data_IF_869893601073
#
_entry.id   IF_869893601073
#
_cell.length_a   1.000
_cell.length_b   1.000
_cell.length_c   1.000
_cell.angle_alpha   90.00
_cell.angle_beta   90.00
_cell.angle_gamma   90.00
#
_symmetry.space_group_name_H-M   'P 1'
#
loop_
_entity.id
_entity.type
_entity.pdbx_description
1 polymer ?
#
# COMPACT_ATOMS: atom_id res chain seq x y z
N UNK A 1 22.77 -3.59 16.99
CA UNK A 1 21.64 -3.08 16.20
C UNK A 1 21.06 -2.23 15.97
N UNK A 2 20.94 -0.67 15.78
CA UNK A 2 20.65 0.63 15.94
C UNK A 2 19.09 -0.02 15.78
N UNK A 3 18.24 0.39 16.72
CA UNK A 3 16.83 -0.08 16.25
C UNK A 3 16.75 1.62 15.81
N UNK A 4 15.54 1.58 14.41
CA UNK A 4 15.22 2.78 13.76
C UNK A 4 14.57 3.86 14.56
N UNK A 5 14.74 4.57 14.80
CA UNK A 5 13.60 5.76 15.64
C UNK A 5 12.78 6.35 14.39
N UNK A 6 11.56 6.13 15.23
CA UNK A 6 9.76 6.85 14.43
C UNK A 6 10.39 8.26 13.90
N UNK A 7 10.04 8.25 12.21
CA UNK A 7 9.97 9.54 12.09
C UNK A 7 8.81 10.08 11.43
N UNK A 8 8.34 11.15 12.02
CA UNK A 8 7.15 11.39 11.19
C UNK A 8 6.91 12.45 9.98
N UNK A 9 8.34 11.92 9.46
CA UNK A 9 8.46 12.49 7.67
C UNK A 9 8.26 11.15 6.62
N UNK A 10 8.24 10.03 7.43
CA UNK A 10 8.08 8.68 6.77
C UNK A 10 6.58 8.58 6.23
N UNK A 11 6.41 7.83 5.26
CA UNK A 11 5.10 7.21 4.63
C UNK A 11 5.19 5.73 4.46
N UNK A 12 3.86 5.07 5.25
CA UNK A 12 3.71 3.86 4.97
C UNK A 12 2.46 3.74 3.97
N UNK A 13 2.88 2.91 3.37
CA UNK A 13 2.41 2.06 2.26
C UNK A 13 1.92 0.96 2.61
N UNK A 14 0.80 0.56 2.12
CA UNK A 14 -0.06 -0.65 2.36
C UNK A 14 -0.91 -0.84 1.18
N UNK A 15 -0.96 -2.08 1.31
CA UNK A 15 -1.98 -3.21 -0.12
C UNK A 15 -2.41 -4.22 0.65
N UNK A 16 -3.61 -4.41 0.05
CA UNK A 16 -4.55 -5.60 0.69
C UNK A 16 -5.29 -6.62 -0.73
N UNK A 17 -4.71 -7.64 -0.56
CA UNK A 17 -5.98 -8.94 -1.16
C UNK A 17 -7.06 -9.10 -0.38
N UNK A 18 -8.37 -8.98 -1.00
CA UNK A 18 -9.56 -9.40 -0.30
C UNK A 18 -10.89 -10.17 -1.45
N UNK A 19 -11.22 -10.79 -1.21
CA UNK A 19 -11.81 -12.00 -2.27
C UNK A 19 -13.07 -11.27 -2.20
N UNK A 20 -13.23 -10.05 -2.43
CA UNK A 20 -14.01 -9.28 -3.09
C UNK A 20 -13.88 -7.63 -2.45
N UNK A 21 -15.16 -6.97 -3.09
CA UNK A 21 -14.65 -5.34 -3.29
C UNK A 21 -16.02 -4.62 -2.26
N UNK A 22 -17.12 -5.75 -1.37
CA UNK A 22 -17.51 -5.17 -0.59
C UNK A 22 -17.25 -5.58 1.31
N UNK A 23 -16.23 -5.18 2.23
CA UNK A 23 -16.41 -5.13 3.53
C UNK A 23 -17.32 -5.83 4.44
N UNK A 24 -19.02 -5.80 3.63
CA UNK A 24 -19.84 -6.41 4.72
C UNK A 24 -20.10 -7.92 4.41
N UNK A 25 -19.41 -8.63 3.03
CA UNK A 25 -19.76 -10.32 2.87
C UNK A 25 -18.23 -10.35 2.48
N UNK A 26 -16.72 -9.56 2.07
CA UNK A 26 -16.03 -9.82 1.40
C UNK A 26 -14.77 -9.72 2.66
N UNK A 27 -13.55 -10.54 2.99
CA UNK A 27 -12.84 -10.21 4.26
C UNK A 27 -11.38 -10.13 3.47
N UNK A 28 -10.09 -9.98 4.19
CA UNK A 28 -9.07 -9.58 3.94
C UNK A 28 -8.05 -10.93 3.59
N UNK A 29 -7.27 -11.07 2.92
CA UNK A 29 -6.29 -12.73 2.74
C UNK A 29 -5.16 -12.49 2.80
N UNK A 30 -4.71 -11.18 2.25
CA UNK A 30 -2.97 -10.72 2.66
C UNK A 30 -3.30 -9.53 2.74
N UNK A 31 -1.89 -9.15 3.34
CA UNK A 31 -1.89 -7.83 3.98
C UNK A 31 -0.07 -7.57 3.55
N UNK A 32 0.34 -6.34 3.38
CA UNK A 32 1.47 -6.03 3.66
C UNK A 32 1.88 -4.66 3.55
N UNK A 33 2.67 -4.42 4.23
CA UNK A 33 3.35 -2.36 4.41
C UNK A 33 4.83 -2.29 4.06
N UNK A 34 5.02 -1.39 3.07
CA UNK A 34 6.43 -0.82 2.80
C UNK A 34 6.45 0.51 4.00
N UNK A 35 7.78 0.86 4.42
CA UNK A 35 7.95 2.21 4.81
C UNK A 35 9.37 2.92 4.09
N UNK A 36 8.69 3.92 3.75
CA UNK A 36 9.70 5.26 2.76
C UNK A 36 9.58 5.95 3.32
N UNK A 37 11.02 6.80 2.69
CA UNK A 37 11.27 8.35 3.59
C UNK A 37 10.43 9.45 2.77
N UNK A 38 10.13 10.53 3.20
CA UNK A 38 9.61 11.29 2.23
C UNK A 38 10.33 11.77 0.64
N UNK A 39 11.63 11.21 -0.10
CA UNK A 39 11.70 10.91 -0.95
C UNK A 39 11.67 10.01 -1.85
N UNK A 40 10.71 8.72 -1.18
CA UNK A 40 10.47 7.47 -1.64
C UNK A 40 11.60 6.47 -1.28
N UNK A 41 12.76 6.24 -0.65
CA UNK A 41 13.62 5.43 -0.43
C UNK A 41 12.85 4.72 0.19
N UNK A 42 13.14 3.40 -0.01
CA UNK A 42 12.90 2.33 0.72
C UNK A 42 12.97 2.39 2.17
N UNK A 43 12.80 2.00 3.41
CA UNK A 43 13.60 2.03 4.40
C UNK A 43 13.44 0.32 5.09
N UNK A 44 12.49 0.14 5.09
CA UNK A 44 11.30 -1.75 5.30
C UNK A 44 10.46 -2.13 4.55
N UNK A 45 10.58 -3.15 4.65
CA UNK A 45 9.27 -3.67 4.35
C UNK A 45 8.96 -5.21 5.23
N UNK A 46 7.55 -5.39 5.72
CA UNK A 46 6.52 -6.76 6.50
C UNK A 46 6.85 -7.46 5.27
N UNK A 47 6.73 -8.56 6.46
CA UNK A 47 6.44 -9.91 5.26
C UNK A 47 5.07 -9.68 4.56
N UNK A 48 4.51 -9.73 3.58
CA UNK A 48 3.29 -10.25 3.28
C UNK A 48 2.69 -11.54 4.05
N UNK A 49 1.76 -10.88 4.60
CA UNK A 49 1.02 -11.94 5.64
C UNK A 49 -0.34 -12.63 4.64
N UNK A 50 -0.84 -13.78 4.45
CA UNK A 50 -2.09 -14.73 4.15
C UNK A 50 -2.47 -14.60 5.72
N UNK A 51 -3.89 -14.30 5.66
CA UNK A 51 -4.91 -14.10 6.53
C UNK A 51 -5.78 -15.43 6.14
N UNK A 52 -5.84 -16.16 7.35
CA UNK A 52 -6.89 -17.32 7.30
C UNK A 52 -8.04 -16.91 7.36
N UNK A 53 -8.84 -17.92 6.06
CA UNK A 53 -10.47 -17.52 5.71
C UNK A 53 -10.87 -19.34 5.39
N UNK A 54 -11.81 -19.69 5.47
CA UNK A 54 -12.88 -20.56 5.62
C UNK A 54 -12.94 -20.62 3.83
N UNK A 55 -12.79 -22.06 3.67
CA UNK A 55 -12.97 -22.97 1.65
C UNK A 55 -14.48 -22.34 1.98
N UNK A 56 -15.44 -22.15 2.79
CA UNK A 56 -16.34 -21.54 2.28
C UNK A 56 -16.67 -19.97 1.72
N UNK A 57 -15.68 -19.32 2.38
CA UNK A 57 -15.57 -17.81 1.76
C UNK A 57 -15.05 -17.87 0.90
N UNK A 58 -13.96 -19.15 0.88
CA UNK A 58 -12.87 -18.75 -0.20
C UNK A 58 -13.85 -19.48 -1.81
N UNK A 59 -14.76 -20.41 -1.62
CA UNK A 59 -15.67 -20.80 -2.65
C UNK A 59 -16.63 -19.69 -3.35
N UNK A 60 -16.75 -18.86 -2.56
CA UNK A 60 -17.70 -17.41 -2.69
C UNK A 60 -17.28 -16.41 -3.73
N UNK A 61 -15.85 -16.62 -3.73
CA UNK A 61 -15.36 -15.69 -4.54
C UNK A 61 -15.43 -15.61 -6.30
N UNK A 62 -15.91 -14.26 -6.39
CA UNK A 62 -16.25 -13.99 -8.09
C UNK A 62 -15.14 -14.88 -8.93
N UNK A 63 -15.38 -15.36 -10.20
CA UNK A 63 -15.06 -15.42 -11.25
C UNK A 63 -13.00 -15.09 -11.53
N UNK A 64 -12.97 -14.12 -11.09
CA UNK A 64 -12.05 -12.82 -11.24
C UNK A 64 -10.88 -13.05 -10.51
N UNK A 65 -11.66 -12.91 -8.79
CA UNK A 65 -11.14 -13.19 -7.88
C UNK A 65 -10.49 -14.61 -7.53
N UNK A 66 -11.19 -15.53 -7.82
CA UNK A 66 -10.59 -16.94 -8.09
C UNK A 66 -9.87 -17.07 -8.89
N UNK A 67 -9.40 -17.27 -9.88
CA UNK A 67 -8.41 -16.76 -11.31
C UNK A 67 -7.27 -16.69 -10.72
N UNK A 68 -7.70 -14.86 -9.90
CA UNK A 68 -6.46 -14.17 -9.80
C UNK A 68 -5.25 -14.90 -8.40
N UNK A 69 -6.17 -15.23 -7.50
CA UNK A 69 -5.74 -15.76 -6.29
C UNK A 69 -4.96 -16.99 -6.60
N UNK A 70 -6.08 -18.04 -7.37
CA UNK A 70 -5.65 -19.38 -7.76
C UNK A 70 -3.99 -19.27 -7.78
N UNK A 71 -3.74 -18.68 -9.55
CA UNK A 71 -2.58 -17.93 -10.39
C UNK A 71 -1.51 -17.49 -9.46
N UNK A 72 -1.54 -16.86 -8.60
CA UNK A 72 -0.93 -16.13 -7.41
C UNK A 72 0.05 -17.23 -6.54
N UNK A 73 -0.89 -18.34 -6.39
CA UNK A 73 -0.67 -19.07 -5.17
C UNK A 73 -1.04 -18.43 -4.00
N UNK A 74 -2.41 -17.33 -3.81
CA UNK A 74 -2.58 -16.79 -2.77
C UNK A 74 -3.54 -18.15 -2.25
N UNK A 75 -4.55 -18.75 -2.53
CA UNK A 75 -5.56 -19.03 -2.32
C UNK A 75 -5.04 -20.20 -1.33
N UNK A 76 -3.83 -20.97 -1.80
CA UNK A 76 -3.39 -21.85 -0.94
C UNK A 76 -2.34 -21.40 0.57
N UNK A 77 -1.93 -20.51 0.39
CA UNK A 77 -1.57 -19.78 1.36
C UNK A 77 -2.04 -19.35 2.31
N UNK A 78 -3.59 -18.65 2.18
CA UNK A 78 -4.50 -18.24 2.91
C UNK A 78 -5.49 -20.26 3.52
N UNK A 79 -5.13 -20.50 3.06
CA UNK A 79 -5.63 -21.79 3.16
C UNK A 79 -4.85 -22.47 4.65
N UNK A 80 -3.45 -22.75 4.32
CA UNK A 80 -1.97 -23.24 4.90
C UNK A 80 -1.93 -22.29 6.15
N UNK A 81 -2.34 -21.00 5.97
CA UNK A 81 -1.96 -20.19 7.17
C UNK A 81 -3.24 -20.11 8.14
N UNK A 82 -2.26 -20.34 9.09
CA UNK A 82 -3.11 -19.95 11.01
C UNK A 82 -3.58 -18.23 11.30
N UNK A 83 -2.86 -17.96 10.54
CA UNK A 83 -2.70 -16.54 11.27
C UNK A 83 -4.38 -15.59 10.97
N UNK A 84 -4.82 -14.72 12.06
CA UNK A 84 -5.92 -14.35 12.14
C UNK A 84 -6.36 -12.87 11.16
N UNK A 85 -6.74 -12.05 11.27
CA UNK A 85 -7.25 -10.44 10.43
C UNK A 85 -6.61 -10.04 11.85
N UNK A 86 -6.83 -10.15 12.85
CA UNK A 86 -6.42 -9.86 14.49
C UNK A 86 -5.14 -9.72 14.86
N UNK A 87 -4.47 -11.45 14.41
CA UNK A 87 -3.13 -11.38 14.26
C UNK A 87 -1.81 -10.67 13.46
N UNK A 88 -2.56 -10.29 12.12
CA UNK A 88 -1.98 -9.68 11.07
C UNK A 88 -1.85 -8.26 11.71
N UNK A 89 -3.23 -7.62 11.94
CA UNK A 89 -3.44 -6.51 12.68
C UNK A 89 -1.68 -5.93 13.53
N UNK A 90 -1.95 -6.79 14.16
CA UNK A 90 -0.63 -6.54 15.70
C UNK A 90 0.31 -6.69 14.99
N UNK A 91 1.05 -7.69 13.95
CA UNK A 91 2.31 -8.11 13.45
C UNK A 91 2.63 -6.62 12.86
N UNK A 92 1.33 -6.05 11.58
CA UNK A 92 1.73 -4.87 11.08
C UNK A 92 1.90 -3.70 12.08
N UNK A 93 0.98 -3.33 13.03
CA UNK A 93 1.34 -2.59 14.11
C UNK A 93 2.30 -2.27 14.62
N UNK A 94 2.87 -3.56 15.03
CA UNK A 94 4.24 -3.84 15.64
C UNK A 94 5.49 -3.28 14.74
N UNK A 95 5.47 -3.78 13.45
CA UNK A 95 6.24 -3.29 12.24
C UNK A 95 6.41 -1.84 12.30
N UNK A 96 5.01 -1.42 11.61
CA UNK A 96 4.71 0.05 11.34
C UNK A 96 5.40 1.42 12.70
N UNK A 97 4.81 0.72 14.09
CA UNK A 97 5.40 1.43 15.46
C UNK A 97 6.96 1.50 15.29
N UNK A 98 8.08 1.18 15.11
CA UNK A 98 9.00 1.24 14.67
C UNK A 98 10.01 1.82 13.63
N UNK A 99 9.15 2.37 12.59
CA UNK A 99 9.53 3.63 11.68
C UNK A 99 8.39 4.56 11.59
N UNK A 100 7.54 4.67 12.35
CA UNK A 100 6.29 5.73 11.94
C UNK A 100 5.32 6.25 13.36
N UNK A 101 5.76 7.27 14.51
CA UNK A 101 4.43 7.71 15.28
C UNK A 101 3.35 7.52 14.64
N UNK A 102 1.98 6.96 15.62
CA UNK A 102 1.01 7.07 15.30
C UNK A 102 0.07 8.91 14.95
N UNK A 103 -0.58 8.50 14.06
CA UNK A 103 -1.07 9.63 13.07
C UNK A 103 -0.87 10.44 12.20
N UNK A 104 0.73 10.25 12.00
CA UNK A 104 1.34 10.96 10.99
C UNK A 104 1.64 10.73 9.57
N UNK A 105 1.81 9.36 9.39
CA UNK A 105 1.86 8.94 7.92
C UNK A 105 0.35 8.90 7.53
N UNK A 106 0.03 9.75 6.26
CA UNK A 106 -0.96 9.27 5.50
C UNK A 106 -1.21 7.80 5.14
N UNK A 107 -2.30 7.32 4.35
CA UNK A 107 -2.34 6.01 4.17
C UNK A 107 -1.95 6.31 2.39
N UNK A 108 -0.86 5.24 2.32
CA UNK A 108 -0.44 5.36 1.10
C UNK A 108 -0.41 4.35 -0.28
N UNK A 109 -0.91 4.49 -1.17
CA UNK A 109 -0.62 3.14 -2.60
C UNK A 109 -1.59 3.99 -3.64
N UNK A 110 -2.58 2.85 -4.45
CA UNK A 110 -3.48 2.82 -5.12
C UNK A 110 -4.56 2.77 -4.75
N UNK A 111 -5.58 3.67 -4.87
CA UNK A 111 -6.93 3.32 -4.30
C UNK A 111 -7.31 3.09 -3.12
N UNK A 112 -6.76 3.20 -2.47
CA UNK A 112 -6.73 3.25 -0.87
C UNK A 112 -7.44 3.15 -0.10
N UNK A 113 -8.64 4.17 -0.49
CA UNK A 113 -10.01 4.48 0.24
C UNK A 113 -10.44 2.71 -0.09
N UNK A 114 -10.44 1.95 -0.72
CA UNK A 114 -10.87 0.49 -0.76
C UNK A 114 -10.08 -0.33 0.42
N UNK A 115 -9.19 0.07 0.82
CA UNK A 115 -8.04 -1.04 2.15
C UNK A 115 -8.32 -0.31 2.65
N UNK A 116 -8.62 1.03 3.31
CA UNK A 116 -9.35 1.62 4.46
C UNK A 116 -10.75 0.97 4.77
N UNK A 117 -11.55 1.19 3.97
CA UNK A 117 -13.01 0.81 4.55
C UNK A 117 -13.09 -1.05 4.78
N UNK A 118 -11.55 -1.62 4.33
CA UNK A 118 -11.66 -3.28 5.13
C UNK A 118 -10.81 -2.81 6.82
N UNK A 119 -9.72 -2.09 6.35
CA UNK A 119 -9.17 -1.73 7.68
C UNK A 119 -10.20 -1.37 8.60
N UNK A 120 -11.31 -0.47 8.35
CA UNK A 120 -12.05 -0.11 9.51
C UNK A 120 -13.16 -1.47 10.28
N UNK A 121 -13.34 -1.99 9.37
CA UNK A 121 -13.78 -2.82 9.31
C UNK A 121 -13.15 -3.94 10.12
N UNK A 122 -12.32 -4.66 9.76
CA UNK A 122 -11.30 -6.02 10.56
C UNK A 122 -9.82 -4.97 11.26
N UNK A 123 -9.66 -4.53 10.52
CA UNK A 123 -8.25 -3.96 11.68
C UNK A 123 -8.53 -2.82 11.29
N UNK A 124 -9.10 -2.22 12.85
CA UNK A 124 -9.22 -0.89 13.49
C UNK A 124 -8.48 0.03 14.25
N UNK A 125 -7.54 -1.16 14.72
CA UNK A 125 -6.49 -0.35 15.51
C UNK A 125 -5.41 0.18 14.30
N UNK A 126 -5.20 -0.57 13.10
CA UNK A 126 -3.92 -0.21 12.55
C UNK A 126 -5.07 0.61 11.36
N UNK A 127 -6.18 1.11 11.63
CA UNK A 127 -6.93 2.58 10.64
C UNK A 127 -6.46 3.22 11.64
N UNK A 128 -6.67 3.52 12.49
CA UNK A 128 -6.59 4.09 13.54
C UNK A 128 -4.70 4.92 13.51
N UNK A 129 -4.18 4.10 13.35
CA UNK A 129 -2.73 4.16 13.70
C UNK A 129 -2.72 5.36 12.25
N UNK A 130 -3.36 5.09 10.95
CA UNK A 130 -2.70 6.62 9.90
C UNK A 130 -3.66 8.03 10.51
N UNK A 131 -2.85 8.67 9.56
CA UNK A 131 -3.31 10.33 9.55
C UNK A 131 -4.56 9.95 8.54
N UNK A 132 -5.83 10.75 8.74
CA UNK A 132 -7.21 10.73 7.76
C UNK A 132 -6.72 11.12 6.81
N UNK A 133 -5.75 11.69 6.09
CA UNK A 133 -5.82 11.71 4.62
C UNK A 133 -4.96 10.41 4.27
N UNK A 134 -5.37 10.33 2.79
CA UNK A 134 -4.55 9.38 1.95
C UNK A 134 -3.30 10.08 1.19
N UNK A 135 -2.65 9.29 0.70
CA UNK A 135 -1.52 9.70 -0.80
C UNK A 135 -2.22 8.83 -2.00
N UNK A 136 -2.91 8.88 -2.15
CA UNK A 136 -3.94 8.05 -3.56
C UNK A 136 -3.13 8.19 -4.92
N UNK A 137 -1.81 7.26 -5.18
CA UNK A 137 -1.32 7.28 -6.74
C UNK A 137 -2.10 7.50 -7.58
N UNK A 138 -3.21 6.61 -7.42
CA UNK A 138 -4.47 6.89 -8.37
C UNK A 138 -5.05 7.71 -8.54
N UNK A 139 -5.12 9.16 -8.04
CA UNK A 139 -5.31 10.36 -8.15
C UNK A 139 -4.65 11.38 -9.21
N UNK A 140 -3.18 10.72 -9.17
CA UNK A 140 -1.81 11.38 -10.62
C UNK A 140 -2.16 10.77 -11.30
N UNK A 141 -2.60 9.34 -11.64
CA UNK A 141 -2.67 8.24 -12.33
C UNK A 141 -4.11 8.95 -13.29
N UNK A 142 -5.03 9.60 -12.81
CA UNK A 142 -6.30 9.84 -13.07
C UNK A 142 -6.40 11.00 -14.05
N UNK A 143 -5.27 12.08 -13.27
CA UNK A 143 -4.77 13.90 -13.91
C UNK A 143 -3.88 13.77 -14.68
N UNK A 144 -3.11 12.45 -14.95
CA UNK A 144 -1.95 12.22 -16.00
C UNK A 144 -2.49 11.59 -17.01
N UNK A 145 -3.15 10.66 -16.98
CA UNK A 145 -4.42 10.30 -18.33
C UNK A 145 -5.15 11.39 -18.81
N UNK A 146 -5.76 12.58 -18.19
CA UNK A 146 -6.19 13.67 -19.05
C UNK A 146 -5.75 14.66 -19.35
N UNK A 147 -4.26 15.01 -18.44
CA UNK A 147 -4.12 16.11 -18.42
C UNK A 147 -2.27 16.26 -19.28
N UNK A 148 -1.88 14.74 -18.77
CA UNK A 148 -0.51 14.48 -19.42
C UNK A 148 -0.35 13.14 -20.23
N UNK A 149 -1.18 12.80 -21.15
CA UNK A 149 -1.57 11.03 -21.64
C UNK A 149 -0.22 10.85 -21.90
N UNK A 150 1.18 11.35 -22.43
CA UNK A 150 2.59 11.02 -22.63
C UNK A 150 2.91 10.79 -21.58
N UNK A 151 2.84 11.37 -20.54
CA UNK A 151 3.73 10.76 -18.89
C UNK A 151 2.56 9.39 -18.20
N UNK A 152 1.28 9.28 -18.80
CA UNK A 152 0.57 8.35 -18.44
C UNK A 152 0.85 7.02 -19.24
N UNK A 153 1.10 7.00 -20.02
CA UNK A 153 1.57 5.71 -21.28
C UNK A 153 3.19 5.36 -20.80
N UNK A 154 3.87 6.16 -20.20
CA UNK A 154 5.20 5.77 -20.24
C UNK A 154 5.49 4.89 -19.04
N UNK A 155 4.33 5.01 -18.24
CA UNK A 155 4.60 3.94 -17.05
C UNK A 155 3.27 2.20 -17.18
N UNK A 156 4.12 1.35 -17.00
CA UNK A 156 3.59 -0.17 -17.25
C UNK A 156 3.53 -1.08 -16.58
N UNK A 157 2.44 -1.17 -15.34
CA UNK A 157 2.88 -1.73 -13.87
C UNK A 157 2.93 -3.14 -14.61
N UNK A 158 3.26 -4.64 -13.91
CA UNK A 158 3.33 -5.50 -14.35
C UNK A 158 2.10 -6.52 -13.61
N UNK A 159 1.48 -5.91 -12.60
CA UNK A 159 0.13 -6.32 -12.21
C UNK A 159 0.35 -7.84 -11.64
N UNK A 160 1.11 -7.98 -10.84
CA UNK A 160 1.56 -9.35 -10.32
C UNK A 160 0.44 -9.56 -9.74
N UNK A 161 -0.81 -8.90 -8.74
CA UNK A 161 -1.88 -9.27 -7.57
C UNK A 161 -1.18 -9.74 -6.63
N UNK A 162 -0.05 -9.17 -5.79
CA UNK A 162 0.44 -9.73 -4.99
C UNK A 162 0.80 -8.47 -4.19
N UNK A 163 0.59 -8.44 -2.86
CA UNK A 163 0.19 -7.12 -2.19
C UNK A 163 1.66 -6.29 -2.00
N UNK A 164 2.64 -7.12 -1.45
CA UNK A 164 4.09 -6.68 -1.47
C UNK A 164 4.41 -5.85 -2.96
N UNK A 165 3.93 -6.98 -3.77
CA UNK A 165 4.17 -6.45 -5.00
C UNK A 165 3.88 -5.44 -5.36
N UNK A 166 2.78 -5.21 -5.69
CA UNK A 166 1.82 -3.99 -5.75
C UNK A 166 2.05 -2.87 -4.82
N UNK A 167 2.31 -2.63 -3.69
CA UNK A 167 3.28 -1.49 -3.03
C UNK A 167 4.00 -1.24 -3.63
N UNK A 168 5.20 -1.94 -4.00
CA UNK A 168 6.37 -1.70 -4.40
C UNK A 168 5.89 -1.00 -5.99
N UNK A 169 5.25 -1.28 -6.40
CA UNK A 169 5.35 -0.69 -8.18
C UNK A 169 4.49 0.64 -8.11
N UNK A 170 3.30 0.53 -7.04
CA UNK A 170 2.92 2.06 -6.40
C UNK A 170 3.71 3.05 -6.07
N UNK A 171 5.02 2.68 -5.57
CA UNK A 171 6.28 3.84 -4.95
C UNK A 171 6.38 3.92 -6.30
N UNK A 172 7.24 3.33 -7.46
CA UNK A 172 7.31 3.40 -8.35
C UNK A 172 6.66 4.51 -9.70
N UNK A 173 5.39 3.87 -9.34
CA UNK A 173 4.38 4.90 -10.01
C UNK A 173 4.46 6.42 -9.58
N UNK A 174 4.78 6.61 -8.16
CA UNK A 174 4.67 7.81 -7.65
C UNK A 174 5.55 8.48 -8.04
N UNK A 175 6.91 8.01 -7.98
CA UNK A 175 8.33 8.13 -8.67
C UNK A 175 8.11 8.78 -10.28
N UNK A 176 7.51 7.93 -10.93
CA UNK A 176 7.57 7.96 -12.30
C UNK A 176 6.85 9.49 -12.67
N UNK A 177 5.52 9.83 -12.22
CA UNK A 177 4.68 11.03 -11.63
C UNK A 177 5.63 12.24 -11.06
N UNK A 178 6.29 11.61 -10.15
CA UNK A 178 7.02 13.05 -9.61
C UNK A 178 8.16 13.51 -10.61
N UNK A 179 9.10 12.75 -11.61
CA UNK A 179 9.87 12.85 -12.76
C UNK A 179 9.11 13.75 -13.98
N UNK A 180 7.82 13.24 -14.45
CA UNK A 180 7.50 13.17 -15.70
C UNK A 180 5.96 14.42 -15.94
N UNK A 181 5.60 14.37 -14.93
CA UNK A 181 3.67 14.96 -14.54
C UNK A 181 3.95 15.65 -13.29
N UNK A 182 4.48 15.80 -12.47
CA UNK A 182 4.55 16.98 -11.72
C UNK A 182 5.55 18.46 -11.95
N UNK A 183 5.49 19.11 -11.26
CA UNK A 183 6.84 20.53 -11.52
C UNK A 183 7.20 20.56 -10.14
N UNK A 184 8.19 20.26 -9.83
CA UNK A 184 8.85 20.43 -8.79
C UNK A 184 9.76 21.49 -8.93
N UNK A 185 9.51 22.63 -7.73
CA UNK A 185 10.67 23.97 -7.68
C UNK A 185 12.27 23.18 -8.02
N UNK A 186 12.75 23.71 -8.82
CA UNK A 186 14.12 23.76 -9.18
C UNK A 186 15.04 24.09 -8.09
N UNK A 187 16.38 23.01 -7.41
CA UNK A 187 16.67 23.14 -5.91
C UNK A 187 17.50 23.85 -6.36
N UNK A 188 17.10 25.77 -5.51
CA UNK A 188 17.83 26.51 -5.15
C UNK A 188 19.36 26.80 -5.89
N UNK A 189 20.30 27.41 -6.73
CA UNK A 189 21.35 27.04 -6.86
C UNK A 189 21.77 28.17 -6.09
N UNK A 190 22.92 28.11 -4.82
CA UNK A 190 22.89 28.62 -4.20
C UNK A 190 23.20 30.00 -4.62
N UNK A 191 22.70 30.70 -3.69
CA UNK A 191 22.70 32.76 -4.00
C UNK A 191 24.16 32.28 -3.97
N UNK A 192 24.93 33.23 -4.93
CA UNK A 192 26.91 33.66 -5.04
C UNK A 192 26.12 35.06 -4.73
N UNK A 193 26.25 35.32 -3.38
CA UNK A 193 26.29 37.00 -3.21
C UNK A 193 27.40 37.44 -3.74
N UNK A 194 26.81 37.91 -5.19
CA UNK A 194 27.54 39.41 -5.64
C UNK A 194 28.02 40.52 -4.65
N UNK A 195 29.04 41.03 -4.30
CA UNK A 195 29.94 41.85 -3.59
C UNK A 195 29.21 43.01 -3.71
#
# INVERSE_FOLDING_TARGET
MHTPKPNPANLCWLDMEMTGLNPEHDRIIEAAVVITDADLNILAQSESYAIHQSEELLKGMDAWNTSTHERTGLTQRVKDSTLSEAEVEQCLLDFIAQWIPQGTSPLCGNTVHQDRRFMQRYMPRLEAWFHYRNLDVSTLKELARRWHPAAYKSFSKKGSHRALDDILESIEELRHYRQTFLRLPEANGTNQEAT
#
